data_IF_734909599358
#
_entry.id   IF_734909599358
#
_cell.length_a   1.000
_cell.length_b   1.000
_cell.length_c   1.000
_cell.angle_alpha   90.00
_cell.angle_beta   90.00
_cell.angle_gamma   90.00
#
_symmetry.space_group_name_H-M   'P 1'
#
loop_
_entity.id
_entity.type
_entity.pdbx_description
1 polymer ?
#
# COMPACT_ATOMS: atom_id res chain seq x y z
N UNK A 1 0.82 9.39 16.57
CA UNK A 1 1.95 10.11 15.80
C UNK A 1 1.16 10.16 14.29
N UNK A 2 0.80 11.42 13.86
CA UNK A 2 0.34 12.15 12.88
C UNK A 2 0.81 11.34 11.51
N UNK A 3 0.16 10.87 10.34
CA UNK A 3 0.94 10.66 8.74
C UNK A 3 1.71 11.26 8.70
N UNK A 4 1.20 12.51 8.87
CA UNK A 4 2.21 13.76 8.49
C UNK A 4 4.02 13.68 9.55
N UNK A 5 3.52 13.22 10.25
CA UNK A 5 4.84 13.38 11.43
C UNK A 5 5.82 12.22 11.22
N UNK A 6 4.97 11.00 10.32
CA UNK A 6 6.20 9.43 10.17
C UNK A 6 6.44 10.15 8.55
N UNK A 7 5.65 10.84 7.41
CA UNK A 7 6.18 11.39 6.45
C UNK A 7 7.67 11.88 6.66
N UNK A 8 7.35 12.98 7.46
CA UNK A 8 8.85 13.90 7.79
C UNK A 8 9.86 12.95 8.23
N UNK A 9 9.57 11.88 9.24
CA UNK A 9 10.50 11.01 10.21
C UNK A 9 11.28 10.16 8.85
N UNK A 10 10.28 9.70 7.74
CA UNK A 10 10.29 9.39 6.51
C UNK A 10 11.90 9.54 5.69
N UNK A 11 11.55 11.16 5.36
CA UNK A 11 12.31 11.83 4.53
C UNK A 11 13.30 12.16 5.04
N UNK A 12 13.77 12.25 6.72
CA UNK A 12 15.14 12.21 7.54
C UNK A 12 15.66 11.38 7.34
N UNK A 13 15.58 9.81 6.72
CA UNK A 13 16.38 8.78 6.28
C UNK A 13 16.94 8.74 5.50
N UNK A 14 16.06 9.49 4.74
CA UNK A 14 16.94 9.61 3.48
C UNK A 14 17.81 11.14 3.13
N UNK A 15 17.62 11.53 4.48
CA UNK A 15 18.68 13.10 4.01
C UNK A 15 18.30 14.05 3.91
N UNK A 16 16.55 14.32 3.96
CA UNK A 16 16.09 15.55 3.41
C UNK A 16 14.94 15.78 4.23
N UNK A 17 14.39 17.37 4.33
CA UNK A 17 13.33 18.02 4.83
C UNK A 17 12.28 17.82 3.92
N UNK A 18 11.23 17.47 4.72
CA UNK A 18 9.65 16.94 3.89
C UNK A 18 8.73 17.93 4.41
N UNK A 19 8.00 18.69 3.82
CA UNK A 19 6.65 19.27 4.81
C UNK A 19 5.89 19.37 3.84
N UNK A 20 4.58 19.05 4.33
CA UNK A 20 3.31 18.93 3.99
C UNK A 20 2.97 20.67 3.55
N UNK A 21 2.29 20.93 2.55
CA UNK A 21 1.77 22.23 2.28
C UNK A 21 0.17 21.97 1.44
N UNK A 22 -0.34 22.07 3.01
CA UNK A 22 -2.04 22.01 3.22
C UNK A 22 -2.41 23.38 3.28
N UNK A 23 -3.35 24.32 2.40
CA UNK A 23 -4.09 25.30 3.17
C UNK A 23 -5.44 25.70 1.95
N UNK A 24 -5.93 26.96 2.51
CA UNK A 24 -7.29 26.71 1.61
C UNK A 24 -7.03 27.96 0.37
N UNK A 25 -5.52 28.51 0.25
CA UNK A 25 -5.13 29.32 -0.95
C UNK A 25 -4.01 28.50 -0.89
N UNK A 26 -3.62 27.82 -2.62
CA UNK A 26 -2.56 27.13 -3.16
C UNK A 26 -2.75 28.01 -4.24
N UNK A 27 -1.61 29.03 -4.83
CA UNK A 27 -1.27 29.61 -5.43
C UNK A 27 -0.64 29.44 -6.61
N UNK A 28 -0.86 29.76 -7.87
CA UNK A 28 0.28 29.01 -9.32
C UNK A 28 1.76 29.56 -8.74
N UNK A 29 2.07 30.68 -7.99
CA UNK A 29 3.47 31.00 -7.81
C UNK A 29 3.71 30.02 -6.34
N UNK A 30 3.43 29.36 -5.99
CA UNK A 30 3.73 28.59 -4.50
C UNK A 30 3.89 27.23 -5.27
N UNK A 31 2.98 26.95 -6.31
CA UNK A 31 3.00 25.82 -7.31
C UNK A 31 4.41 25.00 -7.81
N UNK A 32 4.45 26.78 -8.43
CA UNK A 32 5.48 27.02 -8.97
C UNK A 32 7.13 26.97 -8.68
N UNK A 33 7.00 27.14 -7.14
CA UNK A 33 8.11 27.27 -6.54
C UNK A 33 8.44 25.76 -6.06
N UNK A 34 7.42 25.48 -5.35
CA UNK A 34 7.57 23.64 -4.97
C UNK A 34 7.83 22.54 -6.32
N UNK A 35 7.68 22.52 -7.72
CA UNK A 35 7.77 22.19 -8.15
C UNK A 35 9.42 21.81 -8.50
N UNK A 36 9.70 23.79 -8.52
CA UNK A 36 11.35 23.86 -8.94
C UNK A 36 12.04 23.32 -7.96
N UNK A 37 11.73 23.06 -6.75
CA UNK A 37 12.39 23.33 -5.41
C UNK A 37 12.25 21.59 -5.41
N UNK A 38 11.52 20.96 -5.84
CA UNK A 38 11.72 19.79 -6.28
C UNK A 38 12.42 18.79 -6.50
N UNK A 39 12.35 19.37 -7.90
CA UNK A 39 12.91 18.77 -9.28
C UNK A 39 14.79 19.17 -8.78
N UNK A 40 15.10 20.29 -8.76
CA UNK A 40 16.49 20.76 -7.72
C UNK A 40 16.88 19.09 -6.73
N UNK A 41 16.15 19.12 -5.86
CA UNK A 41 16.01 18.50 -4.22
C UNK A 41 16.02 16.91 -4.94
N UNK A 42 15.27 16.60 -6.07
CA UNK A 42 15.32 15.00 -7.02
C UNK A 42 16.67 14.75 -7.42
N UNK A 43 16.96 15.40 -7.94
CA UNK A 43 18.16 15.76 -8.55
C UNK A 43 19.60 15.57 -7.92
N UNK A 44 19.67 16.46 -6.79
CA UNK A 44 20.58 16.13 -5.60
C UNK A 44 20.56 14.95 -4.75
N UNK A 45 19.38 13.73 -5.06
CA UNK A 45 19.07 12.60 -4.11
C UNK A 45 19.63 11.73 -5.53
N UNK A 46 18.94 12.11 -6.46
CA UNK A 46 19.11 11.33 -7.74
C UNK A 46 20.70 10.22 -7.67
N UNK A 47 21.81 11.70 -7.38
CA UNK A 47 23.27 11.52 -7.93
C UNK A 47 23.49 10.85 -6.09
N UNK A 48 23.11 11.32 -5.33
CA UNK A 48 23.47 10.64 -3.70
C UNK A 48 23.34 9.52 -3.43
N UNK A 49 22.04 8.86 -3.42
CA UNK A 49 21.58 7.68 -3.41
C UNK A 49 20.70 6.43 -4.42
N UNK A 50 21.05 7.25 -5.97
CA UNK A 50 21.06 6.39 -6.96
C UNK A 50 19.05 6.60 -7.26
N UNK A 51 18.91 6.50 -8.52
CA UNK A 51 17.86 6.81 -9.35
C UNK A 51 16.50 5.72 -8.54
N UNK A 52 16.85 4.85 -7.94
CA UNK A 52 15.82 3.63 -7.01
C UNK A 52 15.24 4.80 -5.61
N UNK A 53 16.23 5.68 -5.01
CA UNK A 53 15.91 6.07 -3.73
C UNK A 53 13.92 6.85 -3.40
N UNK A 54 13.67 7.22 -4.47
CA UNK A 54 12.95 8.09 -4.79
C UNK A 54 11.16 7.36 -4.83
N UNK A 55 11.48 6.13 -5.45
CA UNK A 55 10.93 4.76 -5.39
C UNK A 55 10.52 4.16 -3.87
N UNK A 56 11.74 4.18 -3.17
CA UNK A 56 11.56 3.32 -1.58
C UNK A 56 10.78 4.47 -0.99
N UNK A 57 11.16 5.86 -1.20
CA UNK A 57 10.52 6.89 -0.25
C UNK A 57 9.27 6.84 -0.73
N UNK A 58 8.35 7.10 -1.85
CA UNK A 58 7.29 7.36 -2.34
C UNK A 58 6.52 5.54 -1.41
N UNK A 59 7.76 4.30 -1.59
CA UNK A 59 6.51 3.26 -0.91
C UNK A 59 6.65 3.31 0.14
N UNK A 60 7.80 4.30 1.16
CA UNK A 60 7.32 4.09 2.50
C UNK A 60 6.11 5.37 3.33
N UNK A 61 6.33 6.63 2.23
CA UNK A 61 5.22 7.48 2.51
C UNK A 61 4.06 7.16 2.59
N UNK A 62 3.98 6.01 1.01
CA UNK A 62 2.51 5.74 0.54
C UNK A 62 2.07 4.41 1.66
N UNK A 63 3.03 4.19 2.67
CA UNK A 63 2.46 2.97 3.50
C UNK A 63 1.77 3.54 4.72
N UNK A 64 2.36 5.17 5.11
CA UNK A 64 1.72 5.84 6.49
C UNK A 64 0.02 5.70 5.55
N UNK A 65 -0.70 5.87 4.59
CA UNK A 65 -1.73 6.36 4.11
C UNK A 65 -2.28 5.17 3.58
N UNK A 66 -2.12 4.31 4.40
CA UNK A 66 -2.11 2.64 3.80
C UNK A 66 -3.48 2.19 5.25
N UNK A 67 -3.48 2.52 6.30
CA UNK A 67 -4.36 1.90 7.39
C UNK A 67 -5.90 2.23 7.07
N UNK A 68 -6.00 3.11 6.14
CA UNK A 68 -7.18 4.03 5.79
C UNK A 68 -7.80 3.09 4.17
N UNK A 69 -6.98 2.44 3.58
CA UNK A 69 -7.04 1.68 2.56
C UNK A 69 -6.85 0.36 2.70
N UNK A 70 -6.72 -0.20 3.89
CA UNK A 70 -6.25 -1.41 4.11
C UNK A 70 -8.34 -2.02 4.10
N UNK A 71 -9.27 -1.34 4.14
CA UNK A 71 -10.41 -1.89 4.62
C UNK A 71 -10.98 -1.96 2.93
N UNK A 72 -10.63 -0.95 2.40
CA UNK A 72 -10.70 -1.04 0.54
C UNK A 72 -10.25 -1.77 0.14
N UNK A 73 -8.92 -2.14 0.00
CA UNK A 73 -8.59 -3.69 -0.57
C UNK A 73 -8.67 -4.80 -0.59
N UNK A 74 -9.33 -4.81 0.88
CA UNK A 74 -10.15 -6.00 1.42
C UNK A 74 -11.13 -6.35 0.65
N UNK A 75 -12.20 -5.16 0.61
CA UNK A 75 -13.12 -5.38 -0.49
C UNK A 75 -12.91 -5.71 -1.60
N UNK A 76 -12.20 -4.51 -2.51
CA UNK A 76 -11.87 -4.77 -3.60
C UNK A 76 -11.72 -6.80 -3.71
N UNK A 77 -10.84 -6.97 -2.96
CA UNK A 77 -10.22 -8.44 -3.16
C UNK A 77 -11.55 -9.46 -2.81
N UNK A 78 -11.96 -9.02 -2.07
CA UNK A 78 -13.77 -10.28 -1.79
C UNK A 78 -14.53 -9.73 -2.84
N UNK A 79 -14.45 -8.27 -3.24
CA UNK A 79 -15.36 -8.80 -4.61
C UNK A 79 -14.80 -9.49 -5.96
N UNK A 80 -13.64 -10.09 -6.37
CA UNK A 80 -13.06 -10.58 -7.27
C UNK A 80 -14.08 -11.78 -7.14
N UNK A 81 -14.90 -12.76 -8.19
CA UNK A 81 -16.02 -13.33 -8.11
C UNK A 81 -15.23 -15.07 -7.89
N UNK A 82 -13.79 -15.20 -7.98
CA UNK A 82 -13.29 -16.52 -7.77
C UNK A 82 -13.06 -16.26 -5.86
N UNK A 83 -12.90 -15.39 -5.12
CA UNK A 83 -12.35 -15.00 -3.67
C UNK A 83 -13.93 -15.20 -3.37
N UNK A 84 -15.21 -14.13 -3.94
CA UNK A 84 -16.17 -14.08 -3.18
C UNK A 84 -17.00 -15.28 -3.39
N UNK A 85 -16.54 -16.50 -4.17
CA UNK A 85 -17.52 -17.86 -4.20
C UNK A 85 -16.68 -18.78 -3.59
N UNK A 86 -15.55 -18.77 -3.06
CA UNK A 86 -15.04 -19.08 -1.88
C UNK A 86 -15.34 -18.49 -0.50
N UNK A 87 -15.35 -17.71 -0.45
CA UNK A 87 -15.94 -17.14 0.94
C UNK A 87 -17.37 -17.65 1.66
N UNK A 88 -18.00 -17.55 0.44
CA UNK A 88 -19.31 -17.78 0.69
C UNK A 88 -20.00 -19.34 0.70
N UNK A 89 -18.69 -20.30 -0.23
CA UNK A 89 -18.24 -21.48 0.27
C UNK A 89 -18.47 -22.09 1.67
N UNK A 90 -16.94 -21.48 2.09
CA UNK A 90 -17.01 -21.71 4.01
C UNK A 90 -17.73 -21.24 4.55
N UNK A 91 -18.31 -20.61 4.57
CA UNK A 91 -19.55 -19.70 5.37
C UNK A 91 -20.46 -20.87 5.18
N UNK A 92 -21.45 -21.17 4.49
CA UNK A 92 -22.17 -22.36 3.94
C UNK A 92 -21.70 -23.62 5.08
N UNK A 93 -20.42 -23.95 4.46
CA UNK A 93 -19.92 -25.09 4.71
C UNK A 93 -19.58 -25.29 6.25
N UNK A 94 -19.23 -24.33 7.05
CA UNK A 94 -19.26 -23.96 8.55
C UNK A 94 -20.02 -23.68 9.37
N UNK A 95 -21.11 -23.28 8.81
CA UNK A 95 -22.66 -22.56 9.22
C UNK A 95 -22.06 -21.01 9.61
N UNK A 96 -21.41 -20.29 8.91
CA UNK A 96 -20.78 -19.13 9.73
C UNK A 96 -19.42 -19.41 10.30
N UNK A 97 -18.91 -20.08 10.74
CA UNK A 97 -18.11 -20.58 11.57
C UNK A 97 -16.38 -20.48 11.31
N UNK A 98 -16.39 -20.05 9.70
CA UNK A 98 -15.05 -20.14 9.00
C UNK A 98 -15.45 -18.75 7.87
N UNK A 99 -14.23 -18.08 7.85
CA UNK A 99 -14.54 -17.26 6.48
C UNK A 99 -13.11 -16.89 6.09
N UNK A 100 -13.07 -16.53 4.91
CA UNK A 100 -11.29 -15.86 4.33
C UNK A 100 -11.12 -15.19 5.20
N UNK A 101 -9.67 -15.05 5.42
CA UNK A 101 -8.75 -14.24 5.82
C UNK A 101 -7.85 -13.84 4.47
N UNK A 102 -7.97 -11.97 4.51
CA UNK A 102 -7.75 -11.18 3.31
C UNK A 102 -6.54 -10.38 4.11
N UNK A 103 -5.21 -10.71 3.99
CA UNK A 103 -4.58 -10.35 4.76
C UNK A 103 -3.49 -9.38 3.69
N UNK A 104 -3.86 -8.23 4.08
CA UNK A 104 -3.12 -6.57 3.42
C UNK A 104 -1.43 -6.13 4.24
N UNK A 105 -0.60 -6.77 3.33
CA UNK A 105 0.95 -7.20 3.50
C UNK A 105 1.72 -5.72 3.14
N UNK A 106 2.90 -5.10 3.65
CA UNK A 106 3.87 -4.37 2.77
C UNK A 106 4.07 -5.13 1.83
N UNK A 107 3.82 -3.74 0.69
CA UNK A 107 4.03 -4.03 -0.90
C UNK A 107 5.63 -4.55 -1.03
N UNK A 108 6.19 -5.27 -1.12
CA UNK A 108 7.88 -5.16 -2.07
C UNK A 108 7.67 -5.74 -3.70
N UNK A 109 8.53 -5.09 -3.98
CA UNK A 109 8.31 -4.69 -5.63
C UNK A 109 7.91 -5.83 -6.60
N UNK A 110 8.64 -7.34 -5.74
CA UNK A 110 8.36 -8.74 -6.45
C UNK A 110 7.40 -9.48 -5.76
N UNK A 111 6.94 -9.19 -4.45
CA UNK A 111 6.13 -9.86 -3.44
C UNK A 111 4.56 -9.78 -3.61
N UNK A 112 3.41 -10.39 -3.49
CA UNK A 112 2.33 -10.20 -3.31
C UNK A 112 2.01 -9.34 -1.90
N UNK A 113 1.40 -8.84 -1.89
CA UNK A 113 0.63 -7.60 -1.04
C UNK A 113 -0.04 -7.67 -0.49
N UNK A 114 -1.29 -9.02 -1.02
CA UNK A 114 -2.10 -9.29 -0.70
C UNK A 114 -1.92 -11.12 -0.69
N UNK A 115 -2.61 -11.17 0.42
CA UNK A 115 -2.93 -12.99 0.40
C UNK A 115 -4.02 -13.47 1.12
N UNK A 116 -5.27 -14.43 0.00
CA UNK A 116 -6.54 -15.01 0.24
C UNK A 116 -6.11 -15.91 1.24
N UNK A 117 -6.25 -16.29 2.77
CA UNK A 117 -6.13 -17.68 2.96
C UNK A 117 -7.29 -17.97 3.68
N UNK A 118 -7.16 -19.24 4.56
CA UNK A 118 -7.80 -19.71 5.32
C UNK A 118 -6.64 -20.44 6.86
N UNK A 119 -7.54 -19.89 7.73
CA UNK A 119 -6.77 -21.25 9.04
C UNK A 119 -7.63 -22.21 9.44
N UNK A 120 -6.54 -23.11 9.15
CA UNK A 120 -6.34 -24.82 9.64
C UNK A 120 -6.94 -24.79 10.95
N UNK A 121 -7.90 -26.15 11.59
CA UNK A 121 -7.74 -27.12 12.89
C UNK A 121 -6.63 -27.17 13.46
N UNK A 122 -5.82 -27.15 12.38
CA UNK A 122 -4.37 -27.70 13.32
C UNK A 122 -3.17 -26.54 13.30
N UNK A 123 -3.99 -25.08 13.32
CA UNK A 123 -3.47 -23.63 12.77
C UNK A 123 -2.41 -23.68 12.20
N UNK A 124 -2.20 -24.42 10.84
CA UNK A 124 -1.76 -24.00 9.80
C UNK A 124 -2.20 -22.85 9.09
N UNK A 125 -1.79 -21.85 8.17
CA UNK A 125 -2.53 -21.30 7.30
C UNK A 125 -2.54 -21.41 6.10
N UNK A 126 -3.60 -21.94 5.34
CA UNK A 126 -3.72 -22.06 3.69
C UNK A 126 -3.85 -21.13 2.94
N UNK A 127 -2.65 -20.93 2.14
CA UNK A 127 -3.28 -19.82 1.14
C UNK A 127 -3.73 -20.13 -0.17
N UNK A 128 -4.95 -19.50 -0.65
CA UNK A 128 -5.93 -20.17 -2.03
C UNK A 128 -4.74 -18.92 -3.04
N UNK A 129 -5.34 -17.50 -2.96
CA UNK A 129 -4.82 -16.78 -3.99
C UNK A 129 -3.59 -15.53 -3.16
N UNK A 130 -2.85 -15.51 -3.87
CA UNK A 130 -1.89 -14.14 -3.71
C UNK A 130 -2.13 -12.97 -5.14
N UNK A 131 -2.41 -11.79 -4.80
CA UNK A 131 -2.44 -10.76 -5.37
C UNK A 131 -1.15 -9.67 -5.22
N UNK A 132 -0.89 -9.01 -6.31
CA UNK A 132 -0.61 -7.32 -5.95
C UNK A 132 -2.03 -6.36 -6.10
N UNK A 133 -2.11 -5.50 -5.56
CA UNK A 133 -2.91 -4.92 -5.92
C UNK A 133 -2.43 -3.37 -5.78
N UNK A 134 -2.04 -2.73 -6.71
CA UNK A 134 -2.05 -1.13 -6.56
C UNK A 134 -2.81 -0.43 -5.46
N UNK A 135 -2.40 0.05 -4.31
CA UNK A 135 -3.16 0.75 -3.16
C UNK A 135 -4.08 1.89 -3.97
N UNK A 136 -3.85 2.31 -5.12
CA UNK A 136 -4.36 3.77 -5.47
C UNK A 136 -5.44 3.39 -6.66
N UNK A 137 -5.09 3.04 -7.66
CA UNK A 137 -5.80 2.53 -8.67
C UNK A 137 -6.79 1.23 -7.76
N UNK A 138 -6.71 0.37 -7.46
CA UNK A 138 -7.06 -0.49 -6.72
C UNK A 138 -7.26 -2.22 -7.78
N UNK A 139 -6.34 -1.62 -9.07
CA UNK A 139 -6.15 -2.55 -9.59
C UNK A 139 -5.25 -4.03 -8.92
N UNK A 140 -5.78 -5.28 -9.20
CA UNK A 140 -5.44 -6.20 -8.56
C UNK A 140 -5.39 -7.16 -9.94
N UNK A 141 -3.57 -7.73 -9.70
CA UNK A 141 -3.29 -9.00 -10.69
C UNK A 141 -2.85 -9.71 -9.43
N UNK A 142 -3.14 -10.89 -10.22
CA UNK A 142 -3.56 -12.79 -9.82
C UNK A 142 -1.25 -12.57 -9.69
N UNK A 143 -1.41 -13.21 -8.73
CA UNK A 143 0.56 -13.48 -8.86
C UNK A 143 0.47 -15.36 -8.61
N UNK A 144 0.89 -16.24 -9.45
CA UNK A 144 1.00 -17.43 -9.25
C UNK A 144 2.89 -17.62 -9.22
N UNK A 145 2.94 -18.96 -8.29
CA UNK A 145 4.30 -19.37 -8.01
C UNK A 145 4.45 -20.41 -8.79
#
# INVERSE_FOLDING_TARGET
>A
MNTDEQAVKIAANFGFTYDIVAGCLVTTPLVNGVDIYNSVTTKYLDNKLGSNWKKKFDFQVDSLFREDRVDTIRKTILAIDEVKELDNYLDSASNGKEHLFIWVLPQEKNNPNVRVSRKMPDSTIRVFYNYQVDPYSLQASSIQY
#
